data_IF_051747775153
#
_entry.id   IF_051747775153
#
_cell.length_a   1.000
_cell.length_b   1.000
_cell.length_c   1.000
_cell.angle_alpha   90.00
_cell.angle_beta   90.00
_cell.angle_gamma   90.00
#
_symmetry.space_group_name_H-M   'P 1'
#
loop_
_entity.id
_entity.type
_entity.pdbx_description
1 polymer ?
#
# COMPACT_ATOMS: atom_id res chain seq x y z
N UNK A 1 -11.85 -2.26 12.87
CA UNK A 1 -12.33 -2.39 11.27
C UNK A 1 -11.22 -2.83 10.44
N UNK A 2 -11.78 -3.93 9.71
CA UNK A 2 -10.36 -5.17 9.49
C UNK A 2 -10.58 -4.40 7.65
N UNK A 3 -9.38 -4.91 6.94
CA UNK A 3 -9.31 -4.90 5.09
C UNK A 3 -9.05 -6.16 5.34
N UNK A 4 -9.28 -7.24 3.98
CA UNK A 4 -8.37 -7.53 3.15
C UNK A 4 -7.88 -7.64 2.31
N UNK A 5 -6.86 -8.45 2.16
CA UNK A 5 -5.97 -8.27 1.03
C UNK A 5 -6.26 -9.04 0.09
N UNK A 6 -6.12 -8.69 -1.31
CA UNK A 6 -6.44 -9.40 -2.39
C UNK A 6 -4.95 -10.13 -2.74
N UNK A 7 -4.57 -11.76 -3.20
CA UNK A 7 -3.94 -12.10 -2.99
C UNK A 7 -2.55 -11.46 -4.08
N UNK A 8 -3.02 -11.05 -4.85
CA UNK A 8 -1.68 -9.98 -5.72
C UNK A 8 -1.48 -8.74 -4.86
N UNK A 9 -2.25 -8.29 -4.31
CA UNK A 9 -1.98 -7.12 -3.19
C UNK A 9 -1.03 -7.68 -2.07
N UNK A 10 -1.04 -9.41 -1.40
CA UNK A 10 -0.19 -9.49 -0.58
C UNK A 10 1.27 -9.93 -1.27
N UNK A 11 1.20 -9.79 -2.49
CA UNK A 11 2.23 -10.56 -3.66
C UNK A 11 3.33 -9.20 -4.14
N UNK A 12 2.03 -8.50 -4.15
CA UNK A 12 3.33 -6.89 -4.56
C UNK A 12 3.83 -6.57 -3.16
N UNK A 13 3.30 -6.39 -2.06
CA UNK A 13 3.71 -6.18 -0.76
C UNK A 13 5.02 -6.93 -0.57
N UNK A 14 4.91 -8.25 -0.66
CA UNK A 14 6.43 -9.04 -0.20
C UNK A 14 7.43 -8.72 -1.03
N UNK A 15 6.81 -8.49 -2.99
CA UNK A 15 8.19 -8.41 -3.90
C UNK A 15 8.56 -7.10 -2.98
N UNK A 16 7.88 -6.02 -3.01
CA UNK A 16 8.45 -4.75 -2.35
C UNK A 16 9.13 -4.67 -1.24
N UNK A 17 9.15 -5.57 -0.43
CA UNK A 17 9.96 -5.78 1.15
C UNK A 17 11.18 -6.63 0.49
N UNK A 18 11.08 -7.40 0.07
CA UNK A 18 12.29 -8.44 -0.92
C UNK A 18 13.41 -7.17 -1.95
N UNK A 19 12.56 -6.88 -2.58
CA UNK A 19 13.61 -5.11 -3.12
C UNK A 19 14.23 -4.57 -2.33
N UNK A 20 13.44 -3.58 -1.73
CA UNK A 20 13.83 -2.75 -0.37
C UNK A 20 14.93 -3.45 0.24
N UNK A 21 14.84 -4.40 0.54
CA UNK A 21 15.77 -5.01 1.78
C UNK A 21 17.15 -5.40 1.34
N UNK A 22 17.07 -5.96 -0.46
CA UNK A 22 18.31 -6.23 -0.69
C UNK A 22 18.88 -5.22 -1.15
N UNK A 23 18.16 -4.47 -2.22
CA UNK A 23 18.85 -3.46 -2.97
C UNK A 23 19.54 -1.99 -1.83
N UNK A 24 18.33 -1.56 -1.04
CA UNK A 24 18.53 -0.32 -0.07
C UNK A 24 19.23 -0.68 1.48
N UNK A 25 18.21 -1.68 1.75
CA UNK A 25 18.11 -2.47 3.27
C UNK A 25 17.18 -2.05 4.31
N UNK A 26 17.18 -2.88 5.51
CA UNK A 26 15.80 -3.50 5.96
C UNK A 26 15.33 -2.16 6.57
N UNK A 27 15.99 -0.79 6.77
CA UNK A 27 15.27 0.49 7.07
C UNK A 27 14.59 0.85 6.10
N UNK A 28 14.88 0.79 4.72
CA UNK A 28 13.71 1.37 4.15
C UNK A 28 12.76 0.66 3.85
N UNK A 29 12.83 -1.25 3.98
CA UNK A 29 12.13 -1.69 3.85
C UNK A 29 10.57 -1.94 5.29
N UNK A 30 11.19 -1.56 6.07
CA UNK A 30 10.40 -1.10 7.12
C UNK A 30 9.60 0.03 7.02
N UNK A 31 10.28 1.53 6.20
CA UNK A 31 9.54 2.39 6.06
C UNK A 31 8.41 2.02 4.94
N UNK A 32 8.75 1.11 3.90
CA UNK A 32 7.79 0.67 3.05
C UNK A 32 6.28 0.25 3.75
N UNK A 33 6.60 -1.12 4.74
CA UNK A 33 5.38 -1.27 5.33
C UNK A 33 5.02 -0.55 6.33
N UNK A 34 5.53 0.78 6.88
CA UNK A 34 4.54 1.48 7.82
C UNK A 34 3.48 2.36 6.98
N UNK A 35 4.52 2.90 6.17
CA UNK A 35 3.59 3.76 4.92
C UNK A 35 2.23 2.40 4.45
N UNK A 36 2.54 1.16 4.09
CA UNK A 36 1.52 0.81 3.81
C UNK A 36 0.29 0.99 4.73
N UNK A 37 0.71 0.35 6.48
CA UNK A 37 0.04 0.32 7.56
C UNK A 37 -0.93 1.76 7.88
N UNK A 38 -0.07 2.70 7.51
CA UNK A 38 -0.77 4.23 7.68
C UNK A 38 -1.96 4.21 6.29
N UNK A 39 -1.59 3.68 5.00
CA UNK A 39 -2.28 3.99 4.04
C UNK A 39 -3.84 2.99 4.15
N UNK A 40 -3.63 1.84 4.46
CA UNK A 40 -4.59 0.73 5.10
C UNK A 40 -5.35 1.69 6.02
N UNK A 41 -4.76 1.81 7.07
CA UNK A 41 -5.61 2.81 7.98
C UNK A 41 -6.04 3.28 7.60
N UNK A 42 -5.75 4.79 6.93
CA UNK A 42 -7.01 5.85 6.42
C UNK A 42 -8.14 5.22 5.28
N UNK A 43 -8.02 4.70 4.58
CA UNK A 43 -8.65 3.82 3.65
C UNK A 43 -9.78 3.33 4.90
N UNK A 44 -9.23 2.42 5.54
CA UNK A 44 -10.37 1.98 6.49
C UNK A 44 -11.42 2.48 7.30
N UNK A 45 -10.72 3.79 7.77
CA UNK A 45 -11.84 4.85 8.26
C UNK A 45 -12.20 5.59 7.55
N UNK A 46 -11.89 6.00 6.37
CA UNK A 46 -12.18 6.99 5.53
C UNK A 46 -12.22 5.96 3.66
N UNK A 47 -13.08 5.22 3.59
CA UNK A 47 -12.68 4.70 2.21
C UNK A 47 -13.40 5.37 0.79
N UNK A 48 -14.11 6.71 1.19
CA UNK A 48 -13.80 7.60 0.33
C UNK A 48 -12.91 8.83 -0.20
N UNK A 49 -11.77 8.76 0.69
CA UNK A 49 -10.54 9.87 0.63
C UNK A 49 -9.80 9.65 -0.88
N UNK A 50 -9.89 7.93 -1.34
CA UNK A 50 -9.27 7.97 -2.62
C UNK A 50 -9.75 8.49 -4.05
N UNK A 51 -9.00 8.71 -5.05
CA UNK A 51 -9.14 9.45 -6.16
C UNK A 51 -10.02 8.79 -7.21
N UNK A 52 -11.15 8.59 -7.44
CA UNK A 52 -12.24 7.78 -7.96
C UNK A 52 -11.26 7.22 -9.91
N UNK A 53 -11.73 6.05 -9.67
CA UNK A 53 -10.38 5.17 -11.00
C UNK A 53 -12.00 4.54 -12.12
N UNK A 54 -11.68 4.33 -13.22
CA UNK A 54 -12.61 3.35 -13.81
C UNK A 54 -13.19 2.02 -13.14
N UNK A 55 -14.48 2.05 -13.31
CA UNK A 55 -15.25 0.49 -12.67
C UNK A 55 -15.63 0.35 -11.05
N UNK A 56 -15.81 2.18 -10.47
CA UNK A 56 -16.32 2.37 -9.13
C UNK A 56 -14.80 1.82 -8.71
N UNK A 57 -13.67 1.65 -9.22
CA UNK A 57 -12.41 1.26 -7.92
C UNK A 57 -11.85 2.87 -7.26
N UNK A 58 -10.67 2.95 -6.89
CA UNK A 58 -10.46 4.24 -6.24
C UNK A 58 -8.93 4.11 -6.11
N UNK A 59 -7.65 5.20 -6.30
CA UNK A 59 -6.68 4.99 -5.81
C UNK A 59 -6.21 5.69 -4.77
N UNK A 60 -4.96 5.44 -3.96
CA UNK A 60 -4.58 6.06 -2.71
C UNK A 60 -3.08 6.16 -3.07
N UNK A 61 -2.12 7.37 -2.89
CA UNK A 61 -0.88 6.85 -3.35
C UNK A 61 -0.44 6.80 -2.26
N UNK A 62 0.76 6.14 -2.05
CA UNK A 62 1.40 6.17 -0.64
C UNK A 62 2.56 7.59 -0.99
N UNK A 63 2.78 7.92 0.14
CA UNK A 63 4.19 9.22 0.31
C UNK A 63 5.32 8.00 0.35
N UNK A 64 6.25 8.94 -0.57
CA UNK A 64 8.10 8.82 -0.53
C UNK A 64 7.93 7.26 -1.28
N UNK A 65 6.94 6.36 -0.96
CA UNK A 65 6.95 5.25 -2.32
C UNK A 65 6.39 5.61 -3.41
N UNK A 66 6.81 5.04 -4.91
CA UNK A 66 6.13 4.78 -5.90
C UNK A 66 5.26 4.23 -6.23
N UNK A 67 4.25 3.95 -5.25
CA UNK A 67 3.09 2.80 -4.84
C UNK A 67 1.30 3.48 -4.92
N UNK A 68 0.79 2.72 -5.30
CA UNK A 68 -0.61 3.18 -4.74
C UNK A 68 -1.34 1.95 -4.20
N UNK A 69 -2.11 2.09 -3.15
CA UNK A 69 -3.20 1.34 -3.10
C UNK A 69 -5.06 1.22 -4.02
N UNK A 70 -5.20 0.27 -4.62
CA UNK A 70 -6.24 0.57 -5.30
C UNK A 70 -7.23 -0.39 -4.69
N UNK A 71 -8.66 0.12 -4.43
CA UNK A 71 -9.65 -0.51 -3.43
C UNK A 71 -10.95 -0.02 -4.41
#
# INVERSE_FOLDING_TARGET
>A
MNFTLHPGAEQDIASALDFYSEQVGSAVAGRFLEEFERVAKLLTEHPGIGTPMAKGRRTFPFKVFPYSVVC
#
